data_IF_721170431861
#
_entry.id   IF_721170431861
#
_cell.length_a   1.000
_cell.length_b   1.000
_cell.length_c   1.000
_cell.angle_alpha   90.00
_cell.angle_beta   90.00
_cell.angle_gamma   90.00
#
_symmetry.space_group_name_H-M   'P 1'
#
loop_
_entity.id
_entity.type
_entity.pdbx_description
1 polymer ?
#
# COMPACT_ATOMS: atom_id res chain seq x y z
N UNK A 1 -45.98 2.83 4.54
CA UNK A 1 -45.97 1.58 5.19
C UNK A 1 -44.24 1.92 4.40
N UNK A 2 -43.85 2.01 6.08
CA UNK A 2 -41.98 2.67 6.00
C UNK A 2 -41.46 1.46 6.41
N UNK A 3 -40.91 1.06 5.44
CA UNK A 3 -39.43 -0.08 5.89
C UNK A 3 -38.21 0.56 5.78
N UNK A 4 -38.35 0.94 7.19
CA UNK A 4 -36.36 1.48 7.11
C UNK A 4 -35.16 0.45 7.25
N UNK A 5 -34.54 0.05 6.18
CA UNK A 5 -33.14 -0.41 6.14
C UNK A 5 -32.44 0.42 6.91
N UNK A 6 -32.42 -0.43 8.36
CA UNK A 6 -31.21 -0.28 9.25
C UNK A 6 -29.97 -1.17 8.53
N UNK A 7 -29.20 -0.24 8.03
CA UNK A 7 -27.68 -1.02 6.83
C UNK A 7 -27.08 -1.15 9.24
N UNK A 8 -26.82 -2.61 9.26
CA UNK A 8 -25.92 -3.23 10.48
C UNK A 8 -24.53 -2.65 10.05
N UNK A 9 -23.94 -1.66 10.41
CA UNK A 9 -22.31 -1.36 10.83
C UNK A 9 -22.18 -2.81 11.33
N UNK A 10 -21.22 -3.49 10.88
CA UNK A 10 -20.62 -4.46 11.78
C UNK A 10 -19.10 -3.81 12.14
N UNK A 11 -18.79 -3.64 12.99
CA UNK A 11 -17.57 -3.34 13.86
C UNK A 11 -17.07 -4.63 14.01
N UNK A 12 -15.88 -4.68 13.13
CA UNK A 12 -15.17 -5.41 13.54
C UNK A 12 -13.95 -5.23 14.83
N UNK A 13 -14.45 -5.61 16.11
CA UNK A 13 -13.39 -5.38 17.32
C UNK A 13 -12.14 -6.15 17.62
N UNK A 14 -10.88 -6.06 17.33
CA UNK A 14 -10.16 -6.73 17.41
C UNK A 14 -9.91 -6.87 19.39
N UNK A 15 -10.06 -7.77 19.41
CA UNK A 15 -10.15 -7.90 21.41
C UNK A 15 -8.70 -8.33 21.41
N UNK A 16 -7.44 -7.91 21.90
CA UNK A 16 -6.57 -8.25 22.06
C UNK A 16 -6.79 -8.71 23.44
N UNK A 17 -6.78 -10.06 24.17
CA UNK A 17 -6.13 -10.78 25.33
C UNK A 17 -4.65 -11.33 25.38
N UNK A 18 -4.38 -10.27 26.70
CA UNK A 18 -2.81 -10.98 27.03
C UNK A 18 -2.73 -12.36 27.54
N UNK A 19 -2.68 -13.18 27.18
CA UNK A 19 -2.09 -14.39 28.03
C UNK A 19 -0.49 -14.46 28.43
N UNK A 20 -0.69 -14.74 29.75
CA UNK A 20 0.69 -14.59 30.74
C UNK A 20 1.02 -16.03 30.22
N UNK A 21 2.76 -15.90 30.37
CA UNK A 21 3.40 -16.83 30.18
C UNK A 21 3.46 -18.09 31.19
N UNK A 22 3.91 -19.19 30.13
CA UNK A 22 4.77 -20.58 31.21
C UNK A 22 5.88 -20.81 30.40
N UNK A 23 6.78 -20.71 31.30
CA UNK A 23 8.45 -21.06 30.42
C UNK A 23 8.19 -22.74 29.97
N UNK A 24 8.76 -22.96 29.13
CA UNK A 24 9.16 -24.14 28.24
C UNK A 24 10.25 -24.27 28.04
N UNK A 25 10.99 -24.97 28.38
CA UNK A 25 12.59 -25.88 28.62
C UNK A 25 12.69 -26.06 26.94
N UNK A 26 14.01 -25.73 26.56
CA UNK A 26 14.53 -26.13 25.11
C UNK A 26 15.35 -27.33 25.30
N UNK A 27 14.88 -27.78 23.84
CA UNK A 27 15.81 -29.48 23.45
C UNK A 27 16.55 -28.39 22.30
N UNK A 28 17.39 -29.53 21.22
CA UNK A 28 18.32 -28.83 21.12
C UNK A 28 17.90 -29.21 19.64
N UNK A 29 18.46 -27.67 18.63
CA UNK A 29 18.34 -28.42 17.28
C UNK A 29 18.81 -29.11 16.26
N UNK A 30 18.30 -29.80 15.68
CA UNK A 30 18.90 -30.32 14.34
C UNK A 30 18.98 -29.52 13.17
N UNK A 31 20.25 -29.49 13.04
CA UNK A 31 20.85 -28.41 11.70
C UNK A 31 19.88 -29.02 10.53
N UNK A 32 18.67 -28.44 10.18
CA UNK A 32 18.27 -28.82 8.71
C UNK A 32 18.89 -28.01 7.77
N UNK A 33 19.95 -28.21 6.83
CA UNK A 33 19.92 -27.20 5.59
C UNK A 33 18.57 -26.73 5.14
N UNK A 34 19.12 -24.99 4.82
CA UNK A 34 17.97 -24.37 3.93
C UNK A 34 17.90 -24.85 2.39
N UNK A 35 17.25 -25.62 2.41
CA UNK A 35 16.86 -25.60 0.19
C UNK A 35 16.18 -24.93 0.37
N UNK A 36 16.44 -24.06 -1.04
CA UNK A 36 15.85 -22.44 -1.40
C UNK A 36 14.71 -22.36 -1.80
N UNK A 37 14.06 -21.61 -1.11
CA UNK A 37 12.77 -21.55 -1.52
C UNK A 37 11.95 -21.41 -2.90
N UNK A 38 11.34 -22.33 -3.85
CA UNK A 38 11.07 -22.28 -5.00
C UNK A 38 9.72 -21.86 -4.60
N UNK A 39 9.36 -20.79 -5.47
CA UNK A 39 8.50 -20.05 -5.57
C UNK A 39 7.16 -20.68 -5.70
N UNK A 40 6.34 -21.04 -4.91
CA UNK A 40 5.09 -22.12 -4.86
C UNK A 40 4.16 -21.49 -6.15
N UNK A 41 3.52 -22.46 -7.43
CA UNK A 41 2.85 -21.89 -8.34
C UNK A 41 2.13 -21.38 -7.48
N UNK A 42 1.02 -19.73 -8.00
CA UNK A 42 0.00 -19.31 -7.70
C UNK A 42 -0.79 -20.07 -8.37
N UNK A 43 -1.86 -20.33 -7.42
CA UNK A 43 -3.03 -21.20 -7.99
C UNK A 43 -4.33 -20.36 -7.66
N UNK A 44 -4.24 -19.33 -7.00
CA UNK A 44 -5.39 -18.24 -7.17
C UNK A 44 -5.33 -17.49 -8.76
N UNK A 45 -6.40 -16.99 -9.72
CA UNK A 45 -6.06 -16.25 -10.61
C UNK A 45 -6.56 -15.20 -9.81
N UNK A 46 -6.01 -13.61 -10.76
CA UNK A 46 -6.13 -12.30 -10.24
C UNK A 46 -8.09 -11.62 -10.30
N UNK A 47 -8.58 -12.50 -10.94
CA UNK A 47 -9.95 -12.66 -10.65
C UNK A 47 -10.87 -13.00 -9.61
N UNK A 48 -10.23 -13.91 -9.21
CA UNK A 48 -10.80 -14.76 -7.91
C UNK A 48 -10.43 -13.60 -6.44
N UNK A 49 -8.96 -12.62 -6.79
CA UNK A 49 -8.47 -12.02 -5.90
C UNK A 49 -9.27 -11.06 -5.65
N UNK A 50 -9.73 -10.33 -6.97
CA UNK A 50 -10.65 -9.29 -6.69
C UNK A 50 -12.13 -9.69 -6.04
N UNK A 51 -12.41 -11.17 -6.48
CA UNK A 51 -14.00 -11.57 -6.39
C UNK A 51 -13.81 -11.55 -4.60
N UNK A 52 -12.87 -12.16 -3.90
CA UNK A 52 -12.49 -12.37 -2.63
C UNK A 52 -12.39 -10.71 -1.84
N UNK A 53 -11.79 -9.87 -2.61
CA UNK A 53 -11.64 -8.28 -2.03
C UNK A 53 -13.21 -8.02 -1.78
N UNK A 54 -14.17 -8.07 -3.20
CA UNK A 54 -15.33 -8.06 -2.92
C UNK A 54 -16.22 -8.41 -1.69
N UNK A 55 -16.01 -9.42 -1.63
CA UNK A 55 -16.44 -10.78 -0.42
C UNK A 55 -16.31 -10.33 0.62
N UNK A 56 -15.01 -9.54 0.84
CA UNK A 56 -14.66 -9.02 2.22
C UNK A 56 -14.97 -7.65 2.74
N UNK A 57 -15.07 -6.99 1.79
CA UNK A 57 -15.21 -5.80 2.05
C UNK A 57 -16.34 -5.52 1.87
N UNK A 58 -17.62 -5.91 0.95
CA UNK A 58 -18.73 -5.57 -0.27
C UNK A 58 -18.82 -4.87 -1.31
N UNK A 59 -19.34 -5.38 -2.28
CA UNK A 59 -19.38 -5.18 -3.70
C UNK A 59 -19.53 -3.70 -3.34
N UNK A 60 -18.88 -2.70 -4.10
CA UNK A 60 -18.94 -1.37 -4.56
C UNK A 60 -18.85 -0.73 -5.72
N UNK A 61 -19.97 -0.86 -6.60
CA UNK A 61 -20.03 -0.55 -7.52
C UNK A 61 -18.77 -0.04 -8.81
N UNK A 62 -18.64 1.19 -7.63
CA UNK A 62 -18.19 2.27 -8.40
C UNK A 62 -16.74 2.71 -7.62
N UNK A 63 -16.24 2.05 -6.99
CA UNK A 63 -15.29 2.25 -5.84
C UNK A 63 -14.50 0.96 -6.38
N UNK A 64 -12.75 1.44 -6.17
CA UNK A 64 -11.89 0.15 -6.09
C UNK A 64 -12.41 -0.55 -5.60
N UNK A 65 -11.58 -2.52 -5.24
CA UNK A 65 -12.26 -3.54 -4.52
C UNK A 65 -11.50 -3.27 -2.78
N UNK A 66 -10.49 -2.50 -3.17
CA UNK A 66 -9.40 -2.31 -1.88
C UNK A 66 -8.94 -0.57 -1.70
N UNK A 67 -8.62 0.40 -1.25
CA UNK A 67 -8.13 1.59 -1.50
C UNK A 67 -9.29 2.19 -1.68
N UNK A 68 -10.91 2.63 -1.61
CA UNK A 68 -11.89 3.03 -2.04
C UNK A 68 -12.47 4.22 -1.71
N UNK A 69 -11.92 4.75 -0.61
CA UNK A 69 -11.64 6.12 0.01
C UNK A 69 -10.55 7.00 -0.66
N UNK A 70 -10.33 7.98 -0.93
CA UNK A 70 -8.88 8.57 -1.46
C UNK A 70 -9.16 10.05 -2.04
N UNK A 71 -8.24 10.53 -2.15
CA UNK A 71 -8.20 12.14 -3.19
C UNK A 71 -7.06 12.44 -4.20
N UNK A 72 -7.37 12.65 -4.80
CA UNK A 72 -6.47 12.87 -5.78
C UNK A 72 -6.03 14.24 -5.54
N UNK A 73 -4.40 14.62 -5.69
CA UNK A 73 -3.30 15.71 -5.94
C UNK A 73 -2.67 16.05 -7.16
N UNK A 74 -2.63 16.90 -7.27
CA UNK A 74 -1.20 17.11 -8.46
C UNK A 74 -0.39 17.93 -8.02
N UNK A 75 0.98 17.65 -8.59
CA UNK A 75 2.65 18.00 -8.31
C UNK A 75 3.27 18.17 -8.79
N UNK A 76 4.91 17.82 -8.68
CA UNK A 76 6.23 17.51 -9.27
C UNK A 76 7.11 16.28 -8.88
N UNK A 77 7.84 16.11 -9.59
CA UNK A 77 8.82 15.25 -8.96
C UNK A 77 9.93 15.72 -10.02
N UNK A 78 11.30 16.22 -9.08
CA UNK A 78 12.54 16.70 -9.21
C UNK A 78 13.87 15.99 -9.01
N UNK A 79 13.92 14.62 -9.56
CA UNK A 79 15.05 14.36 -9.39
C UNK A 79 16.47 14.96 -9.18
N UNK A 80 17.22 13.95 -8.14
CA UNK A 80 18.52 14.33 -7.65
C UNK A 80 19.76 13.96 -8.81
N UNK A 81 21.08 14.51 -8.47
CA UNK A 81 21.73 13.63 -9.12
C UNK A 81 21.79 12.21 -9.10
N UNK A 82 21.86 12.23 -7.72
CA UNK A 82 22.19 10.48 -7.66
C UNK A 82 21.32 9.73 -7.91
N UNK A 83 20.01 10.27 -8.47
CA UNK A 83 19.09 9.69 -9.65
C UNK A 83 19.12 9.29 -10.90
N UNK A 84 19.54 10.36 -11.60
CA UNK A 84 20.05 10.17 -12.55
C UNK A 84 21.36 9.11 -12.90
N UNK A 85 22.53 8.99 -11.72
CA UNK A 85 22.95 8.36 -12.13
C UNK A 85 22.86 6.71 -11.69
N UNK A 86 21.76 6.77 -11.48
CA UNK A 86 21.26 5.17 -10.79
C UNK A 86 20.35 4.48 -11.94
N UNK A 87 19.49 5.46 -12.54
CA UNK A 87 19.00 4.54 -13.78
C UNK A 87 18.40 5.51 -14.99
N UNK A 88 18.69 5.04 -16.37
CA UNK A 88 18.17 6.12 -17.69
C UNK A 88 17.09 6.41 -17.59
N UNK A 89 16.09 5.85 -16.32
CA UNK A 89 14.73 6.29 -16.42
C UNK A 89 14.26 7.79 -17.02
N UNK A 90 13.60 8.18 -17.37
CA UNK A 90 13.11 9.39 -17.97
C UNK A 90 13.02 10.55 -16.97
N UNK A 91 12.06 10.35 -15.75
CA UNK A 91 11.63 10.96 -14.75
C UNK A 91 12.49 11.05 -13.56
N UNK A 92 13.62 10.02 -13.60
CA UNK A 92 15.21 10.17 -12.96
C UNK A 92 16.19 11.30 -14.10
N UNK A 93 16.13 11.44 -14.90
CA UNK A 93 16.75 12.35 -15.79
C UNK A 93 16.38 13.77 -15.84
N UNK A 94 14.96 14.00 -15.81
CA UNK A 94 14.03 15.41 -16.01
C UNK A 94 12.80 15.38 -14.78
N UNK A 95 12.80 16.99 -14.09
CA UNK A 95 11.79 16.96 -13.61
C UNK A 95 10.41 16.91 -14.15
N UNK A 96 9.45 16.07 -13.64
CA UNK A 96 8.47 15.71 -14.80
C UNK A 96 6.63 16.09 -13.45
N UNK A 97 6.16 16.17 -14.48
CA UNK A 97 4.59 16.27 -13.05
C UNK A 97 4.18 15.15 -12.82
N UNK A 98 3.35 14.89 -11.93
CA UNK A 98 2.87 14.19 -10.87
C UNK A 98 1.29 14.01 -10.55
N UNK A 99 1.08 12.87 -10.59
CA UNK A 99 -0.57 12.90 -10.21
C UNK A 99 -0.23 12.26 -8.82
N UNK A 100 -0.91 12.29 -8.04
CA UNK A 100 -1.00 11.31 -6.43
C UNK A 100 -2.18 11.10 -5.93
N UNK A 101 -2.51 9.73 -5.96
CA UNK A 101 -3.67 9.84 -4.92
C UNK A 101 -3.72 9.05 -3.52
N UNK A 102 -4.05 9.83 -2.57
CA UNK A 102 -3.45 9.18 -1.38
C UNK A 102 -5.05 8.40 -0.76
N UNK A 103 -4.81 8.05 0.01
CA UNK A 103 -6.25 7.00 0.03
C UNK A 103 -5.86 5.99 1.69
N UNK A 104 -7.65 5.56 1.62
CA UNK A 104 -7.33 4.67 3.18
C UNK A 104 -7.08 3.05 2.30
N UNK A 105 -6.80 2.18 3.22
CA UNK A 105 -6.63 0.76 2.99
C UNK A 105 -7.63 -0.25 2.54
N UNK A 106 -8.84 -0.03 3.32
CA UNK A 106 -9.91 -0.90 3.00
C UNK A 106 -10.88 -0.93 1.54
N UNK A 107 -11.12 -1.62 1.18
CA UNK A 107 -12.71 -1.34 0.17
C UNK A 107 -13.76 -0.82 0.35
N UNK A 108 -14.20 -0.45 1.88
CA UNK A 108 -15.47 0.55 2.44
C UNK A 108 -15.41 1.84 2.47
N UNK A 109 -15.99 2.38 0.84
CA UNK A 109 -15.52 3.77 1.39
C UNK A 109 -15.94 4.89 2.20
N UNK A 110 -17.28 4.40 3.55
CA UNK A 110 -17.67 5.18 4.27
C UNK A 110 -16.53 4.80 5.52
N UNK A 111 -15.73 3.74 5.48
CA UNK A 111 -15.04 3.81 6.43
C UNK A 111 -14.57 5.15 7.46
N UNK A 112 -14.94 5.86 8.30
CA UNK A 112 -13.85 7.05 8.90
C UNK A 112 -12.48 6.64 8.91
N UNK A 113 -11.91 7.89 8.52
CA UNK A 113 -10.41 7.89 8.57
C UNK A 113 -9.24 7.47 10.03
N UNK A 114 -10.29 7.79 10.75
CA UNK A 114 -9.71 7.51 12.44
C UNK A 114 -9.73 6.02 13.03
N UNK A 115 -10.55 5.21 12.25
CA UNK A 115 -10.54 4.08 12.11
C UNK A 115 -9.46 2.68 11.95
N UNK A 116 -8.91 2.16 12.82
CA UNK A 116 -7.62 0.96 12.55
C UNK A 116 -7.90 0.70 11.35
N UNK A 117 -9.07 -0.07 10.83
CA UNK A 117 -8.67 -0.60 9.30
C UNK A 117 -8.65 0.48 8.44
N UNK A 118 -8.58 1.72 8.78
CA UNK A 118 -8.22 2.54 7.56
C UNK A 118 -6.66 2.64 7.19
N UNK A 119 -6.15 1.96 8.04
CA UNK A 119 -4.61 1.79 7.79
C UNK A 119 -4.13 0.41 7.74
N UNK A 120 -2.85 0.10 6.37
CA UNK A 120 -2.06 1.18 6.31
C UNK A 120 -2.47 2.06 5.27
N UNK A 121 -2.42 3.47 4.92
CA UNK A 121 -2.94 4.62 4.26
C UNK A 121 -1.98 4.59 3.10
N UNK A 122 -2.54 4.44 1.85
CA UNK A 122 -1.61 4.40 0.21
C UNK A 122 -1.16 5.69 -0.25
N UNK A 123 -0.19 5.98 -0.69
CA UNK A 123 0.06 6.89 -1.42
C UNK A 123 0.08 6.22 -2.69
N UNK A 124 0.07 6.73 -4.33
CA UNK A 124 -0.16 5.95 -5.17
C UNK A 124 0.52 7.34 -6.46
N UNK A 125 1.23 7.36 -6.87
CA UNK A 125 2.37 8.04 -7.90
C UNK A 125 1.82 7.74 -9.12
N UNK A 126 1.48 8.71 -10.54
CA UNK A 126 1.79 8.98 -11.71
C UNK A 126 2.70 9.81 -12.27
N UNK A 127 3.45 9.61 -12.91
CA UNK A 127 4.86 10.29 -13.01
C UNK A 127 4.41 10.60 -14.43
N UNK A 128 4.40 11.38 -15.00
CA UNK A 128 4.09 12.15 -16.52
C UNK A 128 5.33 11.92 -17.16
N UNK A 129 5.76 11.32 -18.27
CA UNK A 129 7.12 11.50 -18.86
C UNK A 129 7.08 12.28 -20.32
N UNK A 130 8.45 12.75 -20.59
CA UNK A 130 8.34 13.87 -21.49
C UNK A 130 8.05 13.61 -23.15
N UNK A 131 7.75 12.16 -22.82
CA UNK A 131 7.47 11.74 -24.41
C UNK A 131 6.02 11.42 -24.32
N UNK A 132 5.41 11.72 -23.35
CA UNK A 132 4.12 11.36 -23.15
C UNK A 132 3.45 10.22 -22.19
N UNK A 133 4.15 9.55 -22.13
CA UNK A 133 4.28 8.11 -21.62
C UNK A 133 4.12 8.02 -19.94
N UNK A 134 3.72 7.20 -19.46
CA UNK A 134 3.45 7.08 -17.53
C UNK A 134 4.30 5.70 -17.05
N UNK A 135 4.73 6.12 -16.10
CA UNK A 135 5.20 5.18 -14.95
C UNK A 135 4.73 5.48 -13.88
N UNK A 136 4.42 4.21 -13.07
CA UNK A 136 3.05 4.55 -11.92
C UNK A 136 4.15 3.47 -10.74
N UNK A 137 4.27 4.06 -9.74
CA UNK A 137 4.31 3.90 -8.26
C UNK A 137 3.24 3.86 -7.13
N UNK A 138 2.89 2.46 -6.64
CA UNK A 138 1.94 1.97 -5.64
C UNK A 138 2.91 1.66 -3.73
N UNK A 139 2.28 2.76 -3.07
CA UNK A 139 2.95 2.07 -1.83
C UNK A 139 1.96 2.63 -0.37
N UNK A 140 2.49 2.26 0.39
CA UNK A 140 1.68 2.25 1.72
C UNK A 140 2.30 2.78 3.21
N UNK A 141 1.74 2.88 4.05
CA UNK A 141 2.34 3.53 5.13
C UNK A 141 3.02 2.48 6.10
N UNK A 142 3.04 1.48 5.75
CA UNK A 142 3.66 0.93 6.65
C UNK A 142 4.40 -0.26 5.70
N UNK A 143 6.10 -0.53 6.37
CA UNK A 143 6.91 -1.10 6.05
C UNK A 143 7.08 -2.40 5.96
N UNK A 144 6.12 -3.27 4.81
CA UNK A 144 6.17 -4.97 5.56
C UNK A 144 4.91 -4.83 4.42
N UNK A 145 4.69 -6.21 3.82
CA UNK A 145 3.42 -6.64 3.18
C UNK A 145 3.27 -8.07 4.39
N UNK A 146 1.65 -8.47 3.74
CA UNK A 146 1.21 -9.46 4.64
C UNK A 146 1.27 -11.07 3.69
N UNK A 147 1.70 -10.83 2.34
CA UNK A 147 1.76 -11.95 1.77
C UNK A 147 2.93 -11.77 0.96
N UNK A 148 3.52 -13.14 0.15
CA UNK A 148 4.84 -13.36 -0.76
C UNK A 148 4.18 -13.79 -1.91
N UNK A 149 2.96 -13.90 -1.64
CA UNK A 149 2.32 -14.26 -2.92
C UNK A 149 0.88 -14.02 -3.45
N UNK A 150 0.46 -13.76 -4.71
CA UNK A 150 -1.05 -13.56 -4.68
C UNK A 150 -2.22 -14.75 -4.58
N UNK A 151 -1.67 -15.87 -4.00
CA UNK A 151 -2.81 -16.48 -3.40
C UNK A 151 -2.69 -16.63 -1.76
N UNK A 152 -1.25 -16.58 -1.13
CA UNK A 152 -1.31 -16.15 0.61
C UNK A 152 -1.89 -15.00 0.54
N UNK A 153 -2.08 -13.78 -0.23
CA UNK A 153 -2.35 -12.31 -0.14
C UNK A 153 -4.11 -12.77 -0.37
N UNK A 154 -4.48 -13.64 -1.59
CA UNK A 154 -5.56 -14.03 -1.51
C UNK A 154 -6.82 -14.74 0.34
N UNK A 155 -5.46 -15.91 0.91
CA UNK A 155 -6.33 -16.58 1.52
C UNK A 155 -6.29 -15.80 3.04
N UNK A 156 -5.11 -14.39 2.96
CA UNK A 156 -5.41 -13.83 3.99
C UNK A 156 -6.61 -12.55 3.88
N UNK A 157 -7.65 -12.49 2.60
CA UNK A 157 -8.14 -11.76 2.55
C UNK A 157 -9.48 -12.59 2.95
N UNK A 158 -9.95 -13.79 2.52
CA UNK A 158 -10.65 -14.93 3.83
C UNK A 158 -10.65 -15.16 4.60
N UNK A 159 -9.36 -15.13 5.24
CA UNK A 159 -9.58 -14.72 6.37
C UNK A 159 -9.59 -13.45 7.84
N UNK A 160 -9.22 -12.70 6.75
CA UNK A 160 -9.85 -11.28 7.20
C UNK A 160 -11.66 -11.13 7.33
N UNK A 161 -12.19 -11.96 6.39
CA UNK A 161 -13.79 -11.95 5.43
C UNK A 161 -14.40 -13.05 6.45
N UNK A 162 -13.76 -14.03 6.89
CA UNK A 162 -14.54 -15.05 7.50
C UNK A 162 -14.28 -14.76 9.36
N UNK A 163 -13.88 -13.72 9.82
CA UNK A 163 -13.04 -13.39 11.00
C UNK A 163 -14.18 -12.06 11.48
N UNK A 164 -15.40 -11.89 11.48
CA UNK A 164 -16.26 -10.39 11.51
C UNK A 164 -16.65 -10.93 13.04
N UNK A 165 -18.07 -9.85 13.30
CA UNK A 165 -18.72 -10.36 14.83
C UNK A 165 -19.26 -11.63 14.87
N UNK A 166 -18.63 -12.22 15.86
CA UNK A 166 -19.92 -13.50 16.37
C UNK A 166 -19.19 -14.77 15.79
N UNK A 167 -18.27 -14.51 15.63
CA UNK A 167 -17.00 -15.78 15.62
C UNK A 167 -16.11 -15.81 16.77
N UNK A 168 -15.99 -16.81 17.24
CA UNK A 168 -15.31 -17.76 18.19
C UNK A 168 -13.86 -17.50 17.87
N UNK A 169 -13.11 -17.08 18.87
CA UNK A 169 -11.79 -17.19 18.92
C UNK A 169 -11.29 -19.03 19.05
N UNK A 170 -10.57 -19.43 18.58
CA UNK A 170 -9.12 -18.49 17.50
C UNK A 170 -9.73 -18.61 16.24
N UNK A 171 -10.41 -17.71 16.10
CA UNK A 171 -11.00 -17.07 14.41
C UNK A 171 -10.36 -17.75 13.19
N UNK A 172 -10.71 -18.17 12.00
CA UNK A 172 -9.88 -18.04 10.65
C UNK A 172 -8.71 -16.89 10.75
N UNK A 173 -9.26 -15.65 10.73
CA UNK A 173 -7.74 -14.93 10.89
C UNK A 173 -6.98 -15.06 11.92
N UNK A 174 -7.24 -15.00 13.24
CA UNK A 174 -5.84 -15.86 14.10
C UNK A 174 -5.50 -16.74 14.02
N UNK A 175 -6.25 -18.13 13.34
CA UNK A 175 -4.99 -19.44 12.78
C UNK A 175 -4.43 -19.00 12.04
N UNK A 176 -4.65 -18.51 10.81
CA UNK A 176 -3.80 -17.75 9.62
C UNK A 176 -2.68 -17.04 10.43
N UNK A 177 -3.09 -15.92 10.87
CA UNK A 177 -1.66 -15.29 11.46
C UNK A 177 -1.29 -15.96 12.29
N UNK A 178 -1.60 -17.42 13.16
CA UNK A 178 -0.64 -18.32 13.70
C UNK A 178 0.86 -18.84 13.27
N UNK A 179 0.55 -18.88 11.86
CA UNK A 179 1.78 -19.83 10.67
C UNK A 179 2.02 -18.49 9.69
N UNK A 180 1.46 -17.15 9.65
CA UNK A 180 2.03 -16.45 8.87
C UNK A 180 3.04 -15.07 9.38
N UNK A 181 4.02 -15.40 10.28
CA UNK A 181 4.65 -14.01 10.53
C UNK A 181 4.46 -12.48 10.03
N UNK A 182 4.74 -12.79 8.72
CA UNK A 182 4.80 -11.37 8.37
C UNK A 182 3.50 -10.69 7.86
N UNK A 183 2.06 -11.84 8.30
CA UNK A 183 0.58 -11.12 8.13
C UNK A 183 0.35 -10.72 9.51
N UNK A 184 1.11 -11.15 10.32
CA UNK A 184 1.06 -11.30 11.81
C UNK A 184 1.42 -9.88 12.29
N UNK A 185 2.51 -9.76 11.84
CA UNK A 185 3.45 -7.60 11.74
C UNK A 185 2.71 -7.46 11.42
N UNK A 186 2.18 -7.46 10.13
CA UNK A 186 1.12 -6.57 9.37
C UNK A 186 0.18 -5.71 10.24
N UNK A 187 -0.27 -6.92 10.67
CA UNK A 187 -1.69 -6.44 11.39
C UNK A 187 -1.39 -5.60 12.95
N UNK A 188 -0.69 -6.24 13.51
CA UNK A 188 -0.57 -6.49 14.97
C UNK A 188 0.51 -5.01 15.21
N UNK A 189 1.15 -4.21 13.99
CA UNK A 189 1.91 -3.50 14.16
C UNK A 189 1.84 -2.13 13.51
N UNK A 190 0.70 -1.78 13.11
CA UNK A 190 0.47 -0.68 12.04
C UNK A 190 0.49 0.64 13.34
N UNK A 191 0.94 2.11 12.52
CA UNK A 191 0.99 3.14 13.15
C UNK A 191 -0.71 3.81 13.55
N UNK A 192 -0.55 4.56 14.71
CA UNK A 192 -2.12 5.15 15.04
C UNK A 192 -2.29 5.96 13.73
N UNK A 193 -3.72 6.22 13.71
CA UNK A 193 -4.09 7.17 12.95
C UNK A 193 -3.36 8.41 12.34
N UNK A 194 -2.81 8.98 11.63
CA UNK A 194 -2.11 10.25 10.89
C UNK A 194 -3.03 11.88 11.27
N UNK A 195 -2.10 12.78 11.59
CA UNK A 195 -2.75 14.01 11.63
C UNK A 195 -2.80 14.44 10.32
N UNK A 196 -2.00 13.77 9.09
CA UNK A 196 -2.50 14.21 7.53
C UNK A 196 -1.54 13.40 6.93
N UNK A 197 -2.31 12.83 5.65
CA UNK A 197 -1.46 12.34 4.55
C UNK A 197 -0.23 12.69 4.33
N UNK A 198 -0.01 14.03 4.57
CA UNK A 198 1.65 14.62 4.43
C UNK A 198 2.51 14.62 6.04
N UNK A 199 1.89 13.71 6.78
CA UNK A 199 2.73 12.93 7.65
C UNK A 199 2.93 12.12 8.54
N UNK A 200 2.67 11.20 6.61
CA UNK A 200 3.57 9.59 7.01
C UNK A 200 4.25 9.64 6.23
N UNK A 201 5.15 8.41 6.45
CA UNK A 201 6.02 7.65 5.36
C UNK A 201 5.29 6.58 4.88
N UNK A 202 5.78 6.78 3.40
CA UNK A 202 5.49 5.50 2.64
C UNK A 202 6.01 4.85 1.30
N UNK A 203 6.23 3.32 1.78
CA UNK A 203 7.09 2.34 1.49
C UNK A 203 6.19 1.41 0.25
N UNK A 204 7.45 1.72 -0.43
CA UNK A 204 7.21 0.69 -1.76
C UNK A 204 7.93 -0.77 -1.94
N UNK A 205 6.94 -1.63 -1.27
CA UNK A 205 7.71 -2.93 -0.50
C UNK A 205 8.53 -3.66 -2.01
N UNK A 206 7.42 -3.23 -3.02
CA UNK A 206 8.06 -4.37 -4.18
C UNK A 206 9.44 -3.77 -4.27
N UNK A 207 10.72 -4.99 -4.74
CA UNK A 207 12.22 -4.10 -5.25
C UNK A 207 11.87 -4.47 -7.09
N UNK A 208 12.84 -3.52 -7.15
CA UNK A 208 12.60 -3.40 -8.45
C UNK A 208 14.37 -3.07 -9.08
N UNK A 209 14.65 -3.81 -10.33
CA UNK A 209 16.05 -3.49 -10.96
C UNK A 209 16.14 -2.55 -11.51
N UNK A 210 17.37 -1.42 -11.83
CA UNK A 210 17.66 -0.18 -12.11
C UNK A 210 19.10 -0.55 -13.09
N UNK A 211 18.63 -0.33 -14.23
CA UNK A 211 20.22 -0.09 -14.93
C UNK A 211 20.45 1.29 -15.78
N UNK A 212 21.60 1.63 -15.14
CA UNK A 212 22.49 3.22 -15.14
C UNK A 212 22.88 2.97 -16.68
N UNK A 213 23.16 4.26 -17.36
CA UNK A 213 23.73 4.56 -18.97
C UNK A 213 24.87 3.68 -18.82
N UNK A 214 25.73 2.94 -18.35
CA UNK A 214 27.04 2.18 -18.19
C UNK A 214 26.41 0.94 -18.01
N UNK A 215 25.13 0.25 -17.80
CA UNK A 215 24.74 -1.07 -18.02
C UNK A 215 25.31 -1.70 -16.53
N UNK A 216 25.25 -0.43 -15.32
CA UNK A 216 25.40 -1.04 -13.89
C UNK A 216 23.94 -1.04 -13.38
N UNK A 217 23.89 -2.34 -12.59
CA UNK A 217 22.78 -2.46 -11.97
C UNK A 217 22.38 -2.57 -10.89
N UNK A 218 21.23 -1.79 -9.91
CA UNK A 218 20.84 -1.89 -8.58
C UNK A 218 20.10 -2.34 -8.18
N UNK A 219 19.18 -3.29 -6.90
CA UNK A 219 18.42 -3.09 -6.68
C UNK A 219 17.95 -2.53 -5.57
N UNK A 220 16.71 -2.26 -5.39
CA UNK A 220 16.26 -1.34 -4.30
C UNK A 220 14.41 -1.04 -4.28
N UNK A 221 14.21 -0.90 -2.86
CA UNK A 221 12.72 -0.43 -2.54
C UNK A 221 13.03 0.70 -2.32
N UNK A 222 10.99 1.60 -2.95
CA UNK A 222 11.29 2.59 -2.77
C UNK A 222 10.84 2.90 -1.36
N UNK A 223 11.30 4.55 -0.95
CA UNK A 223 10.58 5.16 0.30
C UNK A 223 10.46 6.45 0.07
N UNK A 224 9.29 6.84 0.64
CA UNK A 224 8.64 8.70 0.50
C UNK A 224 8.43 8.73 1.99
N UNK A 225 9.30 10.09 2.80
CA UNK A 225 9.77 10.45 3.89
C UNK A 225 8.94 11.72 3.77
N UNK A 226 7.82 11.67 4.70
CA UNK A 226 7.18 13.43 4.80
C UNK A 226 8.52 14.37 5.29
N UNK A 227 9.22 15.52 4.62
CA UNK A 227 9.71 16.67 5.24
C UNK A 227 9.38 17.48 6.88
N UNK A 228 7.51 17.02 6.56
CA UNK A 228 7.52 17.36 7.92
C UNK A 228 7.47 16.49 8.84
N UNK A 229 7.85 15.06 8.76
CA UNK A 229 7.97 14.45 9.77
C UNK A 229 6.86 13.26 10.02
N UNK A 230 6.90 12.45 10.70
CA UNK A 230 5.96 11.75 11.46
C UNK A 230 4.88 12.29 12.57
N UNK A 231 3.93 12.17 12.41
CA UNK A 231 3.10 13.24 13.05
C UNK A 231 1.30 12.05 13.22
N UNK A 232 1.30 12.03 14.51
CA UNK A 232 -0.02 10.89 14.75
C UNK A 232 -0.77 11.37 15.70
N UNK A 233 -2.18 11.33 15.81
CA UNK A 233 -3.53 11.91 16.26
C UNK A 233 -3.36 11.11 17.89
N UNK A 234 -3.39 12.16 18.93
CA UNK A 234 -3.73 11.54 20.67
C UNK A 234 -4.97 10.64 20.42
N UNK A 235 -5.04 9.80 21.39
CA UNK A 235 -6.70 8.74 21.71
C UNK A 235 -7.75 10.14 21.22
N UNK A 236 -7.53 11.31 22.37
CA UNK A 236 -8.92 12.40 22.78
C UNK A 236 -8.96 12.55 20.87
N UNK A 237 -7.86 13.42 20.16
CA UNK A 237 -7.73 13.69 18.76
C UNK A 237 -8.70 12.54 17.97
N UNK A 238 -8.08 11.17 17.98
CA UNK A 238 -9.26 10.40 17.32
C UNK A 238 -10.67 10.33 17.87
N UNK A 239 -11.24 10.56 18.83
CA UNK A 239 -11.95 10.19 19.43
C UNK A 239 -12.75 11.36 19.13
N UNK A 240 -12.37 12.85 18.70
CA UNK A 240 -13.53 13.75 17.54
C UNK A 240 -12.62 14.08 16.56
N UNK A 241 -12.03 13.38 15.72
CA UNK A 241 -12.00 12.97 14.53
C UNK A 241 -13.00 13.39 13.66
N UNK A 242 -13.35 13.53 12.96
CA UNK A 242 -14.65 13.59 11.97
C UNK A 242 -13.83 12.60 11.03
N UNK A 243 -15.01 11.81 10.12
CA UNK A 243 -14.82 10.91 9.34
C UNK A 243 -14.56 10.97 8.33
N UNK A 244 -13.95 12.33 7.65
CA UNK A 244 -13.39 12.56 5.98
C UNK A 244 -12.42 13.71 6.79
N UNK A 245 -11.44 13.82 7.88
CA UNK A 245 -10.53 14.65 8.65
C UNK A 245 -9.56 14.29 7.72
N UNK A 246 -9.01 13.48 7.13
CA UNK A 246 -7.70 13.83 6.23
C UNK A 246 -7.55 14.28 5.37
N UNK A 247 -8.87 14.29 4.39
CA UNK A 247 -9.04 15.14 3.15
C UNK A 247 -9.49 16.34 3.31
N UNK A 248 -10.22 16.96 4.35
CA UNK A 248 -10.32 17.88 4.61
C UNK A 248 -8.67 18.90 5.20
N UNK A 249 -8.53 18.07 6.00
CA UNK A 249 -6.92 18.67 6.39
C UNK A 249 -5.88 18.60 5.02
N UNK A 250 -5.75 17.74 4.39
CA UNK A 250 -5.29 17.82 3.47
C UNK A 250 -5.42 19.41 2.29
N UNK A 251 -6.50 19.73 2.39
CA UNK A 251 -7.27 20.64 1.53
C UNK A 251 -6.21 21.76 2.01
N UNK A 252 -6.79 22.15 3.29
CA UNK A 252 -6.09 23.04 4.18
C UNK A 252 -4.62 23.43 4.13
N UNK A 253 -4.28 22.48 4.31
CA UNK A 253 -2.56 22.24 4.62
C UNK A 253 -1.95 22.85 3.15
N UNK A 254 -2.68 22.18 2.06
CA UNK A 254 -2.23 22.82 0.28
C UNK A 254 -2.93 24.38 0.48
N UNK A 255 -3.64 24.67 0.85
CA UNK A 255 -3.93 26.40 0.86
C UNK A 255 -2.88 26.97 1.00
N UNK A 256 -2.29 26.51 2.23
CA UNK A 256 -1.78 27.54 2.81
C UNK A 256 0.06 27.02 1.75
N UNK A 257 0.37 25.71 1.82
CA UNK A 257 1.90 25.51 0.95
C UNK A 257 1.91 24.04 0.47
N UNK A 258 2.57 24.44 -0.24
CA UNK A 258 3.38 23.00 -0.61
C UNK A 258 3.96 21.92 0.29
N UNK A 259 3.29 20.48 -0.01
CA UNK A 259 3.56 19.24 0.91
C UNK A 259 4.86 18.83 0.23
N UNK A 260 5.70 18.36 0.64
CA UNK A 260 7.39 17.75 0.20
C UNK A 260 7.69 16.83 1.29
N UNK A 261 8.22 15.71 0.28
CA UNK A 261 8.31 14.27 0.69
C UNK A 261 10.14 14.09 -0.06
N UNK A 262 10.84 13.25 0.70
CA UNK A 262 11.60 13.16 0.22
C UNK A 262 11.81 11.90 0.34
N UNK A 263 12.35 11.57 -1.73
CA UNK A 263 11.97 10.46 -2.29
C UNK A 263 13.26 9.45 -1.97
N UNK A 264 13.30 8.25 -2.28
CA UNK A 264 14.51 7.63 -1.51
C UNK A 264 14.55 6.16 -2.41
N UNK A 265 15.44 5.64 -2.24
CA UNK A 265 15.67 4.24 -2.44
C UNK A 265 16.49 3.34 -1.72
N UNK A 266 15.99 2.32 -1.01
CA UNK A 266 16.60 1.50 0.36
C UNK A 266 17.34 0.39 -0.51
N UNK A 267 18.57 0.29 -0.60
CA UNK A 267 19.28 -0.65 -0.75
C UNK A 267 19.59 -1.98 -0.48
N UNK A 268 19.52 -3.21 -1.10
CA UNK A 268 19.90 -4.06 -0.27
C UNK A 268 20.67 -4.73 0.11
N UNK A 269 20.98 -5.28 1.08
CA UNK A 269 22.38 -6.04 1.96
C UNK A 269 22.62 -7.48 1.54
N UNK A 270 23.36 -8.06 2.10
CA UNK A 270 23.49 -9.44 1.88
C UNK A 270 22.62 -9.98 2.51
N UNK A 271 21.80 -11.04 2.08
CA UNK A 271 20.83 -11.96 2.66
C UNK A 271 19.57 -11.15 2.82
N UNK A 272 19.50 -9.94 2.05
CA UNK A 272 17.82 -9.54 2.18
C UNK A 272 17.64 -10.26 0.58
N UNK A 273 15.62 -10.73 0.84
CA UNK A 273 15.10 -11.31 -0.03
C UNK A 273 14.63 -9.90 -1.20
N UNK A 274 15.04 -9.95 -2.11
CA UNK A 274 14.90 -8.97 -3.50
C UNK A 274 13.26 -9.65 -4.08
N UNK A 275 12.71 -10.97 -4.01
CA UNK A 275 12.00 -11.47 -4.71
C UNK A 275 10.75 -11.63 -3.70
N UNK A 276 10.95 -11.14 -2.16
CA UNK A 276 9.57 -11.53 -1.72
C UNK A 276 9.21 -10.24 -0.56
N UNK A 277 8.13 -9.40 -1.37
CA UNK A 277 7.48 -8.21 -0.53
C UNK A 277 7.01 -8.38 0.67
N UNK A 278 6.83 -9.67 1.17
CA UNK A 278 6.47 -9.56 2.58
C UNK A 278 7.66 -9.71 3.74
N UNK A 279 9.16 -10.13 2.42
CA UNK A 279 10.22 -9.51 4.14
C UNK A 279 10.50 -8.39 4.18
N UNK A 280 10.87 -7.69 5.19
CA UNK A 280 11.17 -6.22 5.40
C UNK A 280 12.22 -6.14 5.61
N UNK A 281 13.03 -5.58 4.84
CA UNK A 281 14.37 -4.88 4.83
C UNK A 281 15.17 -4.37 6.04
N UNK A 282 16.34 -4.47 6.85
CA UNK A 282 16.31 -3.56 7.66
C UNK A 282 16.63 -2.19 7.38
N UNK A 283 15.79 -1.26 8.37
CA UNK A 283 15.80 0.04 8.15
C UNK A 283 17.45 0.92 8.00
N UNK A 284 17.95 0.02 8.70
CA UNK A 284 19.69 0.60 8.58
C UNK A 284 20.01 0.03 7.45
N UNK A 285 19.53 -0.55 6.62
CA UNK A 285 20.29 -0.56 5.12
C UNK A 285 20.58 1.03 4.49
N UNK A 286 21.87 1.45 3.79
CA UNK A 286 21.61 2.29 2.44
C UNK A 286 20.84 2.79 2.02
N UNK A 287 20.18 4.02 2.05
CA UNK A 287 19.25 4.62 1.01
C UNK A 287 20.26 5.52 0.46
N UNK A 288 19.72 5.39 -1.41
CA UNK A 288 20.19 6.28 -2.10
C UNK A 288 19.00 7.61 -2.34
N UNK A 289 19.46 8.67 -2.10
CA UNK A 289 18.24 10.44 -2.40
C UNK A 289 18.01 9.95 -3.99
N UNK A 290 17.03 9.91 -3.99
CA UNK A 290 16.15 10.40 -5.63
C UNK A 290 15.72 11.35 -5.67
N UNK A 291 15.25 12.34 -5.29
CA UNK A 291 15.05 13.43 -5.52
C UNK A 291 14.08 14.14 -4.17
N UNK A 292 12.73 15.02 -4.74
CA UNK A 292 11.77 15.56 -4.27
C UNK A 292 10.63 15.08 -4.47
N UNK A 293 9.39 14.93 -3.88
CA UNK A 293 8.04 14.53 -4.48
C UNK A 293 7.67 16.13 -3.93
N UNK A 294 7.19 16.97 -4.80
CA UNK A 294 6.43 18.45 -4.29
C UNK A 294 4.63 18.53 -4.67
N UNK A 295 3.83 18.04 -3.73
CA UNK A 295 2.15 17.69 -4.18
C UNK A 295 2.09 19.63 -3.91
N UNK A 296 1.04 20.05 -4.69
CA UNK A 296 0.93 21.38 -5.00
C UNK A 296 -0.71 21.97 -4.88
N UNK A 297 -1.29 21.12 -5.09
CA UNK A 297 -2.39 21.14 -5.01
C UNK A 297 -3.93 19.91 -5.20
N UNK A 298 -5.01 20.18 -4.58
CA UNK A 298 -6.14 19.14 -4.94
C UNK A 298 -6.44 19.10 -6.09
N UNK A 299 -7.18 18.04 -7.06
CA UNK A 299 -7.38 18.33 -8.43
C UNK A 299 -8.96 18.14 -7.84
N UNK A 300 -9.31 19.34 -8.33
CA UNK A 300 -10.74 19.71 -9.07
C UNK A 300 -11.50 18.74 -9.17
N UNK A 301 -12.69 17.99 -8.81
CA UNK A 301 -13.72 16.57 -9.02
C UNK A 301 -12.47 15.71 -8.81
N UNK A 302 -12.37 15.62 -7.68
CA UNK A 302 -11.22 15.02 -7.47
C UNK A 302 -11.63 13.18 -7.19
N UNK A 303 -13.43 13.25 -7.16
CA UNK A 303 -14.16 11.97 -7.27
C UNK A 303 -14.10 11.02 -8.64
N UNK A 304 -14.64 12.05 -9.79
CA UNK A 304 -13.93 12.25 -11.03
C UNK A 304 -12.85 11.79 -11.53
N UNK A 305 -12.17 12.32 -10.40
CA UNK A 305 -10.85 12.09 -11.57
C UNK A 305 -9.84 10.79 -10.76
N UNK A 306 -10.25 10.54 -9.70
CA UNK A 306 -9.92 9.11 -9.02
C UNK A 306 -10.57 7.92 -9.60
N UNK A 307 -11.46 7.70 -10.34
CA UNK A 307 -12.23 6.61 -10.68
C UNK A 307 -11.78 6.53 -12.45
N UNK A 308 -11.28 7.24 -12.79
CA UNK A 308 -10.39 7.21 -14.41
C UNK A 308 -8.82 6.66 -13.85
N UNK A 309 -8.40 6.63 -12.86
CA UNK A 309 -7.15 6.59 -12.54
C UNK A 309 -6.59 4.93 -12.22
N UNK A 310 -6.25 4.54 -12.71
CA UNK A 310 -5.51 3.28 -12.81
C UNK A 310 -4.15 3.66 -12.77
N UNK A 311 -2.84 2.90 -11.44
CA UNK A 311 -2.16 2.75 -11.51
C UNK A 311 -1.29 1.20 -12.10
N UNK A 312 -0.66 0.78 -12.15
CA UNK A 312 0.05 -0.38 -12.73
C UNK A 312 1.65 -0.16 -11.96
N UNK A 313 1.44 -1.01 -11.31
CA UNK A 313 3.13 -1.44 -10.57
C UNK A 313 4.13 -1.77 -11.52
N UNK A 314 3.93 -2.31 -12.66
CA UNK A 314 4.62 -2.97 -13.38
C UNK A 314 4.87 -2.24 -14.87
N UNK A 315 4.10 -1.27 -15.01
CA UNK A 315 4.03 -0.11 -15.95
C UNK A 315 5.86 0.80 -15.73
N UNK A 316 6.92 0.54 -16.37
CA UNK A 316 8.13 0.97 -15.94
C UNK A 316 8.70 1.54 -17.04
N UNK A 317 9.07 2.90 -17.20
CA UNK A 317 10.17 2.98 -17.98
C UNK A 317 11.39 2.70 -18.48
N UNK A 318 12.15 2.29 -19.57
CA UNK A 318 13.55 2.12 -20.21
C UNK A 318 14.13 1.95 -18.89
N UNK A 319 14.97 1.23 -18.27
CA UNK A 319 15.94 1.18 -17.00
C UNK A 319 15.66 0.92 -15.59
N UNK A 320 14.35 0.65 -15.66
CA UNK A 320 13.44 0.12 -14.68
C UNK A 320 12.60 -1.40 -15.07
N UNK A 321 13.11 -2.47 -14.26
CA UNK A 321 12.62 -3.66 -14.46
C UNK A 321 11.78 -4.12 -12.96
N UNK A 322 10.61 -5.19 -12.66
CA UNK A 322 9.97 -5.93 -11.84
C UNK A 322 11.42 -6.55 -11.38
N UNK A 323 11.61 -6.24 -9.80
CA UNK A 323 12.42 -8.17 -9.40
C UNK A 323 12.04 -8.85 -8.40
N UNK A 324 10.48 -8.07 -8.33
CA UNK A 324 9.51 -9.10 -7.32
C UNK A 324 8.55 -10.05 -8.18
N UNK A 325 7.75 -10.71 -8.16
CA UNK A 325 6.78 -11.45 -9.07
C UNK A 325 5.55 -10.97 -8.65
N UNK A 326 5.02 -10.38 -7.46
CA UNK A 326 4.27 -9.94 -6.80
C UNK A 326 3.66 -8.78 -7.81
N UNK A 327 4.23 -8.12 -8.38
CA UNK A 327 4.29 -6.92 -9.44
C UNK A 327 3.47 -7.56 -10.70
N UNK A 328 3.79 -8.38 -11.14
CA UNK A 328 3.19 -9.00 -12.22
C UNK A 328 1.57 -9.51 -11.96
N UNK A 329 1.14 -9.90 -10.38
CA UNK A 329 0.48 -10.38 -10.44
C UNK A 329 -0.53 -9.10 -9.92
N UNK A 330 -0.50 -8.02 -9.17
CA UNK A 330 -0.88 -6.82 -8.91
C UNK A 330 -1.19 -6.27 -10.27
N UNK A 331 -0.02 -6.11 -11.67
CA UNK A 331 -0.81 -5.23 -12.97
C UNK A 331 -1.78 -6.63 -13.61
N UNK A 332 -2.24 -7.91 -13.08
CA UNK A 332 -3.05 -8.26 -13.83
C UNK A 332 -4.42 -8.25 -13.01
N UNK A 333 -4.32 -7.93 -11.73
CA UNK A 333 -5.23 -7.75 -10.72
C UNK A 333 -6.16 -6.42 -11.02
N UNK A 334 -5.09 -4.94 -11.11
CA UNK A 334 -5.23 -3.64 -10.96
C UNK A 334 -6.59 -3.67 -11.80
N UNK A 335 -6.13 -3.60 -13.64
CA UNK A 335 -7.55 -3.58 -14.66
C UNK A 335 -9.18 -4.47 -14.36
N UNK A 336 -8.76 -5.23 -13.57
CA UNK A 336 -10.21 -6.06 -13.29
C UNK A 336 -10.88 -5.16 -12.43
N UNK A 337 -10.33 -4.85 -11.42
CA UNK A 337 -11.13 -3.99 -10.34
C UNK A 337 -11.45 -2.55 -11.28
N UNK A 338 -10.78 -2.00 -12.06
CA UNK A 338 -11.01 -0.77 -13.27
C UNK A 338 -11.63 -1.10 -14.20
N UNK A 339 -11.92 -2.09 -14.05
CA UNK A 339 -13.00 -2.41 -15.83
C UNK A 339 -14.42 -2.32 -15.01
N UNK A 340 -14.33 -3.24 -13.90
CA UNK A 340 -15.54 -3.81 -12.81
C UNK A 340 -16.65 -2.60 -12.95
N UNK A 341 -15.84 -1.15 -12.03
CA UNK A 341 -16.20 0.16 -11.57
C UNK A 341 -16.68 0.66 -12.52
N UNK A 342 -15.96 0.98 -14.04
CA UNK A 342 -16.53 1.41 -15.26
C UNK A 342 -17.55 1.01 -16.19
N UNK A 343 -17.55 -0.46 -16.06
CA UNK A 343 -19.16 -1.32 -16.30
C UNK A 343 -20.05 -0.93 -15.81
N UNK A 344 -19.74 -0.87 -14.08
CA UNK A 344 -21.15 -0.28 -13.42
C UNK A 344 -21.80 1.18 -13.91
N UNK A 345 -20.43 2.04 -14.02
CA UNK A 345 -21.17 3.62 -14.18
C UNK A 345 -21.79 3.74 -15.57
N UNK A 346 -21.70 2.53 -16.96
CA UNK A 346 -22.25 2.62 -18.15
C UNK A 346 -23.92 2.00 -17.79
N UNK A 347 -24.15 1.84 -16.70
CA UNK A 347 -25.27 0.88 -16.64
C UNK A 347 -26.40 2.00 -16.10
N UNK A 348 -25.96 2.93 -15.12
CA UNK A 348 -26.50 4.05 -14.59
C UNK A 348 -26.93 5.40 -15.75
#
# INVERSE_FOLDING_TARGET
>A
MKNSNKNQMAAITIALLMASGSSLRAQPESTREATGDVARPQTSSPTDFVDTLNSTFGKQTTNRATHAKGVVVSGKFTPSESAQSLSTAAHFQHSVPVTCRFSDNTGIPTLPDADDHATPHGMALKFHLPDGSETNLVTHSFNGFPAATGDEMRQFFIAVGSSGPGVSPPTPLDKFLAVHPAAQKFVTTQEPPPVSYATLAYFGVNSFKFTNANGKVTFGRYQIIPKAGKHFLSKEEIAKAAPDYLTSELRDRLAKAAIRFDFRLQLPESGDKIDNPSITWSDKNKTVDLGVIEITSVVPDSDTAQRNLLFLPGLLPVGIEPADPMIHFRDKAYPISYDRRHAAEAKK
#
